data_IF_503085607554
#
_entry.id   IF_503085607554
#
_cell.length_a   1.000
_cell.length_b   1.000
_cell.length_c   1.000
_cell.angle_alpha   90.00
_cell.angle_beta   90.00
_cell.angle_gamma   90.00
#
_symmetry.space_group_name_H-M   'P 1'
#
loop_
_entity.id
_entity.type
_entity.pdbx_description
1 polymer ?
#
# COMPACT_ATOMS: atom_id res chain seq x y z
N UNK A 1 -4.40 28.81 2.87
CA UNK A 1 -5.21 27.76 2.84
C UNK A 1 -4.88 27.39 0.94
N UNK A 2 -4.79 28.07 -0.05
CA UNK A 2 -4.56 27.75 -1.21
C UNK A 2 -3.41 27.46 -1.85
N UNK A 3 -1.95 27.43 -1.16
CA UNK A 3 -1.43 26.68 -1.46
C UNK A 3 -1.39 24.88 -1.11
N UNK A 4 -2.10 24.76 -0.43
CA UNK A 4 -2.29 23.51 0.33
C UNK A 4 -3.48 22.60 -0.89
N UNK A 5 -4.34 23.13 -0.71
CA UNK A 5 -5.61 23.02 -1.50
C UNK A 5 -4.95 23.02 -3.25
N UNK A 6 -4.33 23.87 -3.49
CA UNK A 6 -3.51 23.76 -5.05
C UNK A 6 -3.00 22.44 -5.87
N UNK A 7 -1.61 22.23 -4.25
CA UNK A 7 -1.30 21.00 -4.41
C UNK A 7 -2.40 19.75 -4.42
N UNK A 8 -3.08 19.82 -3.58
CA UNK A 8 -4.22 18.38 -3.31
C UNK A 8 -4.54 18.41 -4.60
N UNK A 9 -5.71 19.75 -5.48
CA UNK A 9 -6.25 19.33 -6.58
C UNK A 9 -5.32 19.08 -7.80
N UNK A 10 -4.20 19.64 -7.71
CA UNK A 10 -3.25 18.90 -9.17
C UNK A 10 -2.82 17.63 -9.09
N UNK A 11 -3.59 16.51 -8.44
CA UNK A 11 -2.73 15.33 -8.01
C UNK A 11 -3.88 14.23 -8.50
N UNK A 12 -3.60 13.19 -8.54
CA UNK A 12 -4.03 12.08 -9.13
C UNK A 12 -4.76 11.31 -8.05
N UNK A 13 -5.49 11.43 -7.40
CA UNK A 13 -6.07 11.07 -6.18
C UNK A 13 -6.59 9.68 -6.19
N UNK A 14 -6.90 9.43 -7.54
CA UNK A 14 -7.66 8.28 -7.50
C UNK A 14 -6.46 6.93 -8.09
N UNK A 15 -5.24 7.36 -8.58
CA UNK A 15 -4.09 6.34 -8.92
C UNK A 15 -3.65 6.09 -7.70
N UNK A 16 -3.41 6.96 -6.69
CA UNK A 16 -2.88 7.05 -5.21
C UNK A 16 -3.27 5.66 -4.86
N UNK A 17 -4.49 6.29 -4.71
CA UNK A 17 -5.58 5.46 -4.00
C UNK A 17 -5.48 4.06 -4.39
N UNK A 18 -5.37 3.88 -5.56
CA UNK A 18 -5.75 2.52 -6.39
C UNK A 18 -4.26 1.52 -5.98
N UNK A 19 -3.27 2.51 -6.45
CA UNK A 19 -1.99 1.91 -5.88
C UNK A 19 -1.87 1.57 -4.96
N UNK A 20 -2.08 1.92 -3.78
CA UNK A 20 -2.40 2.02 -2.55
C UNK A 20 -3.00 0.87 -1.91
N UNK A 21 -4.04 0.62 -2.51
CA UNK A 21 -4.53 -0.66 -2.26
C UNK A 21 -4.28 -2.12 -3.31
N UNK A 22 -3.62 -1.78 -3.96
CA UNK A 22 -3.00 -2.92 -5.22
C UNK A 22 -1.86 -3.71 -3.92
N UNK A 23 -1.11 -2.02 -3.67
CA UNK A 23 0.48 -3.02 -2.74
C UNK A 23 0.33 -3.26 -1.55
N UNK A 24 -1.02 -3.25 -0.93
CA UNK A 24 -1.30 -3.99 0.42
C UNK A 24 -1.83 -5.22 0.48
N UNK A 25 -2.49 -5.06 -0.90
CA UNK A 25 -3.24 -6.62 -1.33
C UNK A 25 -2.01 -7.46 -1.69
N UNK A 26 -0.90 -6.80 -2.57
CA UNK A 26 0.60 -7.86 -3.24
C UNK A 26 0.98 -7.80 -1.89
N UNK A 27 1.30 -7.05 -0.93
CA UNK A 27 2.20 -7.64 0.00
C UNK A 27 1.42 -8.82 1.34
N UNK A 28 0.28 -8.75 1.18
CA UNK A 28 -0.19 -9.42 1.79
C UNK A 28 0.15 -11.21 2.18
N UNK A 29 0.45 -11.28 0.35
CA UNK A 29 1.24 -12.98 0.27
C UNK A 29 2.25 -12.87 0.65
N UNK A 30 3.31 -12.14 0.38
CA UNK A 30 4.88 -12.00 1.21
C UNK A 30 4.68 -12.00 2.19
N UNK A 31 4.10 -11.16 3.26
CA UNK A 31 3.75 -11.19 4.84
C UNK A 31 3.69 -12.43 5.32
N UNK A 32 2.47 -12.81 4.61
CA UNK A 32 2.08 -14.39 5.70
C UNK A 32 3.29 -15.08 5.27
N UNK A 33 3.79 -15.59 4.69
CA UNK A 33 5.05 -16.55 4.01
C UNK A 33 6.46 -15.83 5.18
N UNK A 34 7.12 -14.61 5.18
CA UNK A 34 7.78 -14.04 5.62
C UNK A 34 7.50 -14.90 7.28
N UNK A 35 6.23 -14.28 8.13
CA UNK A 35 5.81 -14.56 9.40
C UNK A 35 5.94 -15.87 9.79
N UNK A 36 5.66 -16.79 8.50
CA UNK A 36 5.72 -18.14 8.48
C UNK A 36 6.84 -19.01 8.79
N UNK A 37 7.66 -18.21 7.98
CA UNK A 37 9.52 -18.53 7.83
C UNK A 37 9.82 -18.14 9.12
N UNK A 38 9.50 -16.75 9.53
CA UNK A 38 9.93 -16.29 11.02
C UNK A 38 9.87 -16.89 12.11
N UNK A 39 8.56 -17.55 12.25
CA UNK A 39 8.09 -18.30 13.17
C UNK A 39 8.49 -19.92 13.25
N UNK A 40 9.28 -20.34 12.37
CA UNK A 40 9.78 -21.79 11.76
C UNK A 40 8.28 -22.89 11.78
N UNK A 41 6.92 -22.38 10.76
CA UNK A 41 6.09 -22.23 10.36
C UNK A 41 6.04 -23.74 9.47
N UNK A 42 5.29 -24.24 9.00
CA UNK A 42 5.26 -25.69 7.86
C UNK A 42 5.26 -23.93 6.74
N UNK A 43 6.02 -24.49 5.43
CA UNK A 43 5.88 -23.57 4.73
C UNK A 43 5.34 -23.86 3.41
#
# INVERSE_FOLDING_TARGET
>A
MDFLTSFVSNVNWEAIVQLTFVAMIMLSGPIVIFLLAARGGDM
#
